data_IF_001424044054
#
_entry.id   IF_001424044054
#
_cell.length_a   1.000
_cell.length_b   1.000
_cell.length_c   1.000
_cell.angle_alpha   90.00
_cell.angle_beta   90.00
_cell.angle_gamma   90.00
#
_symmetry.space_group_name_H-M   'P 1'
#
loop_
_entity.id
_entity.type
_entity.pdbx_description
1 polymer ?
#
# COMPACT_ATOMS: atom_id res chain seq x y z
N UNK A 1 -8.29 -13.78 -21.58
CA UNK A 1 -9.11 -12.31 -21.16
C UNK A 1 -7.29 -12.14 -20.81
N UNK A 2 -7.10 -10.90 -21.51
CA UNK A 2 -5.83 -9.73 -21.61
C UNK A 2 -5.96 -9.58 -19.85
N UNK A 3 -4.91 -10.00 -18.66
CA UNK A 3 -4.60 -9.25 -17.80
C UNK A 3 -4.60 -7.99 -17.82
N UNK A 4 -5.20 -7.15 -17.27
CA UNK A 4 -4.93 -6.22 -16.90
C UNK A 4 -3.69 -5.25 -16.09
N UNK A 5 -2.92 -4.65 -16.84
CA UNK A 5 -1.42 -4.71 -15.82
C UNK A 5 -1.54 -3.40 -15.18
N UNK A 6 -1.45 -3.30 -13.49
CA UNK A 6 -1.32 -2.17 -12.56
C UNK A 6 -0.65 -1.75 -12.69
N UNK A 7 0.93 -2.35 -12.76
CA UNK A 7 2.25 -1.77 -12.72
C UNK A 7 3.21 -2.57 -13.87
N UNK A 8 3.70 -1.78 -14.15
CA UNK A 8 5.34 -2.21 -15.36
C UNK A 8 6.42 -1.42 -15.00
N UNK A 9 7.23 -1.84 -14.74
CA UNK A 9 8.57 -1.45 -14.62
C UNK A 9 9.38 -1.85 -15.23
N UNK A 10 10.47 -1.28 -15.83
CA UNK A 10 11.58 -1.90 -17.25
C UNK A 10 12.89 -0.85 -16.52
N UNK A 11 13.87 -1.90 -16.53
CA UNK A 11 15.27 -1.85 -16.14
C UNK A 11 15.64 -0.30 -15.07
N UNK A 12 14.43 -0.39 -14.10
CA UNK A 12 14.59 0.13 -12.89
C UNK A 12 15.95 0.57 -12.08
N UNK A 13 16.34 1.53 -11.93
CA UNK A 13 17.72 2.08 -10.92
C UNK A 13 17.31 3.28 -10.40
N UNK A 14 17.54 2.92 -8.89
CA UNK A 14 17.77 4.20 -8.30
C UNK A 14 19.09 4.35 -7.27
N UNK A 15 19.19 5.91 -7.48
CA UNK A 15 20.77 6.55 -6.82
C UNK A 15 20.41 7.39 -5.76
N UNK A 16 20.66 7.39 -4.44
CA UNK A 16 20.86 8.08 -3.64
C UNK A 16 21.91 9.29 -3.51
N UNK A 17 22.27 10.42 -3.75
CA UNK A 17 23.73 11.21 -3.67
C UNK A 17 24.17 11.13 -2.01
N UNK A 18 25.28 10.31 -1.77
CA UNK A 18 26.11 10.12 -0.17
C UNK A 18 27.68 10.91 -0.30
N UNK A 19 27.26 11.72 0.08
CA UNK A 19 28.86 12.36 0.52
C UNK A 19 30.21 12.33 -0.42
N UNK A 20 29.54 12.84 -2.01
CA UNK A 20 29.91 13.50 -3.09
C UNK A 20 30.03 11.98 -4.05
N UNK A 21 29.29 10.42 -3.30
CA UNK A 21 29.60 9.43 -4.41
C UNK A 21 27.62 9.01 -4.53
N UNK A 22 27.88 7.91 -4.56
CA UNK A 22 26.26 7.53 -5.34
C UNK A 22 25.83 6.01 -4.61
N UNK A 23 25.34 5.99 -3.55
CA UNK A 23 24.56 4.42 -3.30
C UNK A 23 23.28 3.98 -3.92
N UNK A 24 23.40 3.02 -4.68
CA UNK A 24 22.92 2.55 -5.31
C UNK A 24 21.36 1.69 -4.70
N UNK A 25 20.22 2.02 -4.35
CA UNK A 25 19.09 1.24 -3.76
C UNK A 25 18.55 0.17 -4.69
N UNK A 26 18.25 0.74 -5.82
CA UNK A 26 17.70 -0.78 -7.13
C UNK A 26 18.68 -0.52 -7.76
N UNK A 27 18.75 -1.50 -8.62
CA UNK A 27 19.40 -2.13 -9.57
C UNK A 27 18.63 -2.86 -10.76
N UNK A 28 18.68 -2.34 -12.03
CA UNK A 28 18.00 -3.34 -12.73
C UNK A 28 16.87 -3.56 -12.57
N UNK A 29 16.00 -3.18 -12.05
CA UNK A 29 14.30 -3.67 -11.69
C UNK A 29 13.51 -4.07 -12.76
N UNK A 30 13.15 -5.01 -13.26
CA UNK A 30 11.80 -5.30 -13.84
C UNK A 30 10.62 -5.75 -12.98
N UNK A 31 9.36 -5.46 -12.97
CA UNK A 31 8.62 -6.03 -12.34
C UNK A 31 7.17 -5.96 -13.20
N UNK A 32 6.26 -6.51 -13.44
CA UNK A 32 5.36 -6.43 -13.77
C UNK A 32 4.03 -7.38 -12.89
N UNK A 33 2.87 -6.34 -12.52
CA UNK A 33 1.64 -7.08 -11.58
C UNK A 33 0.25 -6.21 -12.28
N UNK A 34 -0.41 -7.14 -12.08
CA UNK A 34 -1.94 -7.62 -12.85
C UNK A 34 -3.01 -7.07 -11.75
N UNK A 35 -3.85 -6.71 -12.60
CA UNK A 35 -4.76 -6.36 -11.20
C UNK A 35 -5.65 -6.96 -10.30
N UNK A 36 -5.90 -6.89 -9.18
CA UNK A 36 -6.26 -7.81 -8.36
C UNK A 36 -5.09 -8.73 -7.76
N UNK A 37 -4.02 -8.19 -8.09
CA UNK A 37 -2.72 -9.33 -7.28
C UNK A 37 -2.91 -8.88 -5.86
N UNK A 38 -2.08 -9.90 -5.03
CA UNK A 38 -1.86 -9.70 -4.00
C UNK A 38 -0.55 -10.01 -3.27
N UNK A 39 0.08 -9.32 -3.43
CA UNK A 39 1.92 -9.46 -3.65
C UNK A 39 2.53 -8.91 -2.83
N UNK A 40 3.97 -9.72 -2.39
CA UNK A 40 4.76 -9.01 -1.36
C UNK A 40 5.82 -8.64 -2.05
N UNK A 41 6.64 -7.55 -1.70
CA UNK A 41 8.15 -7.58 -1.95
C UNK A 41 8.60 -7.41 -0.81
N UNK A 42 9.58 -8.41 -0.95
CA UNK A 42 10.00 -9.53 0.77
C UNK A 42 11.55 -9.40 0.73
N UNK A 43 12.12 -9.57 1.76
CA UNK A 43 13.37 -9.61 1.67
C UNK A 43 13.82 -8.62 3.19
N UNK A 44 15.76 -8.57 3.22
CA UNK A 44 16.00 -7.63 4.38
C UNK A 44 15.78 -6.42 5.02
N UNK A 45 16.13 -5.68 5.85
CA UNK A 45 16.26 -4.65 6.24
C UNK A 45 17.08 -3.76 5.18
N UNK A 46 17.09 -2.62 4.34
CA UNK A 46 17.60 -1.97 3.55
C UNK A 46 17.57 -2.71 1.88
N UNK A 47 16.94 -3.78 2.16
CA UNK A 47 16.70 -4.22 0.57
C UNK A 47 16.24 -3.54 -1.02
N UNK A 48 15.72 -2.29 -0.34
CA UNK A 48 15.25 -1.64 -1.23
C UNK A 48 13.36 -1.67 -1.40
N UNK A 49 12.75 -2.17 -0.84
CA UNK A 49 11.16 -2.30 -0.67
C UNK A 49 10.79 -1.29 -0.49
N UNK A 50 11.12 -0.77 0.30
CA UNK A 50 10.35 0.93 0.97
C UNK A 50 10.96 1.86 -0.28
N UNK A 51 12.15 1.71 -1.22
CA UNK A 51 12.15 2.47 -2.31
C UNK A 51 11.19 2.48 -3.43
N UNK A 52 11.40 0.98 -3.53
CA UNK A 52 10.61 0.56 -4.54
C UNK A 52 9.23 0.88 -4.93
N UNK A 53 8.47 0.57 -3.15
CA UNK A 53 6.98 1.13 -2.99
C UNK A 53 6.93 2.86 -3.64
N UNK A 54 7.82 3.68 -2.94
CA UNK A 54 8.27 5.13 -3.18
C UNK A 54 8.10 5.44 -4.62
N UNK A 55 8.59 4.92 -5.35
CA UNK A 55 8.54 5.12 -6.83
C UNK A 55 7.70 4.90 -7.19
N UNK A 56 6.84 3.35 -7.32
CA UNK A 56 5.16 2.51 -7.49
C UNK A 56 3.97 3.91 -6.96
N UNK A 57 4.26 4.43 -5.71
CA UNK A 57 3.71 5.34 -5.26
C UNK A 57 3.70 6.69 -6.09
N UNK A 58 4.46 7.07 -6.91
CA UNK A 58 5.18 8.17 -7.29
C UNK A 58 5.56 9.53 -6.50
N UNK A 59 5.32 8.68 -5.35
CA UNK A 59 6.89 9.51 -3.78
C UNK A 59 7.90 9.94 -4.27
N UNK A 60 8.59 9.38 -5.21
CA UNK A 60 9.86 9.41 -5.52
C UNK A 60 10.14 9.02 -6.61
N UNK A 61 10.72 9.13 -7.87
CA UNK A 61 11.44 9.10 -9.32
C UNK A 61 12.43 8.33 -9.45
N UNK A 62 12.55 7.01 -10.52
CA UNK A 62 13.52 6.21 -10.75
C UNK A 62 14.99 7.29 -11.52
N UNK A 63 16.04 6.76 -10.80
CA UNK A 63 17.18 7.25 -11.58
C UNK A 63 17.20 7.12 -13.31
N UNK A 64 17.13 5.81 -13.32
CA UNK A 64 16.95 5.18 -15.08
C UNK A 64 15.86 4.48 -14.99
N UNK A 65 15.31 3.86 -16.34
CA UNK A 65 14.51 3.04 -16.45
C UNK A 65 13.04 3.70 -16.28
N UNK A 66 12.08 2.83 -16.98
CA UNK A 66 10.58 3.13 -17.25
C UNK A 66 9.60 2.80 -15.82
N UNK A 67 8.43 3.67 -15.42
CA UNK A 67 7.86 3.20 -14.37
C UNK A 67 6.63 3.64 -14.72
N UNK A 68 5.75 2.36 -14.64
CA UNK A 68 4.23 3.14 -15.28
C UNK A 68 3.21 2.36 -14.33
N UNK A 69 2.39 3.23 -13.86
CA UNK A 69 1.33 2.22 -12.64
C UNK A 69 0.13 3.02 -13.08
N UNK A 70 -0.88 1.83 -13.65
CA UNK A 70 -2.15 2.57 -13.40
C UNK A 70 -2.51 2.87 -15.32
N UNK A 71 -1.67 2.35 -16.21
CA UNK A 71 -1.85 2.97 -17.65
C UNK A 71 -0.89 4.48 -17.54
N UNK A 72 -0.36 4.85 -16.62
CA UNK A 72 0.20 6.59 -16.71
C UNK A 72 1.78 6.44 -16.27
N UNK A 73 2.72 6.93 -17.14
CA UNK A 73 4.38 6.91 -17.50
C UNK A 73 4.50 7.63 -16.55
N UNK A 74 5.08 6.96 -15.13
CA UNK A 74 5.47 8.36 -13.92
C UNK A 74 6.83 9.33 -14.35
N UNK A 75 7.74 8.69 -15.57
CA UNK A 75 9.06 9.22 -16.05
C UNK A 75 8.24 10.60 -16.65
N UNK A 76 7.21 11.13 -17.16
CA UNK A 76 6.88 11.91 -18.03
C UNK A 76 5.77 12.99 -17.49
N UNK A 77 5.03 12.54 -16.10
CA UNK A 77 4.65 13.04 -15.06
C UNK A 77 5.03 14.29 -14.32
N UNK A 78 3.97 14.78 -13.94
CA UNK A 78 4.48 16.40 -13.34
C UNK A 78 3.95 15.96 -12.25
N UNK A 79 4.43 16.30 -10.78
CA UNK A 79 4.15 16.54 -9.37
C UNK A 79 2.83 16.56 -9.33
N UNK A 80 2.01 17.62 -9.92
CA UNK A 80 0.56 17.40 -9.83
C UNK A 80 -0.32 16.13 -10.53
N UNK A 81 0.37 15.75 -11.44
CA UNK A 81 -0.25 14.67 -12.21
C UNK A 81 -0.06 13.32 -11.44
N UNK A 82 0.95 12.83 -10.49
CA UNK A 82 1.17 12.19 -9.75
C UNK A 82 0.50 12.37 -8.43
N UNK A 83 0.59 13.55 -7.91
CA UNK A 83 -0.91 13.74 -6.32
C UNK A 83 -2.06 13.60 -7.09
N UNK A 84 -2.43 13.54 -8.17
CA UNK A 84 -4.21 13.31 -8.68
C UNK A 84 -3.76 11.83 -8.52
N UNK A 85 -2.85 11.11 -9.52
CA UNK A 85 -2.99 9.72 -9.24
C UNK A 85 -2.87 9.03 -7.73
N UNK A 86 -2.08 9.73 -6.99
CA UNK A 86 -2.23 8.94 -5.80
C UNK A 86 -3.58 9.40 -5.10
N UNK A 87 -4.10 10.51 -5.27
CA UNK A 87 -5.57 10.84 -4.23
C UNK A 87 -6.80 10.21 -4.97
N UNK A 88 -6.65 9.94 -6.47
CA UNK A 88 -7.89 9.54 -7.11
C UNK A 88 -8.02 7.60 -7.18
N UNK A 89 -6.15 7.20 -6.76
CA UNK A 89 -6.75 6.00 -7.56
C UNK A 89 -5.83 5.38 -6.61
N UNK A 90 -4.74 5.70 -5.39
CA UNK A 90 -3.89 5.07 -4.43
C UNK A 90 -4.34 5.06 -2.91
N UNK A 91 -3.99 3.88 -2.23
CA UNK A 91 -4.33 4.07 -1.04
C UNK A 91 -3.11 3.82 -0.40
N UNK A 92 -2.32 4.29 0.23
CA UNK A 92 -1.53 4.15 1.78
C UNK A 92 -1.43 3.56 2.94
N UNK A 93 -0.99 2.81 3.40
CA UNK A 93 -0.24 1.90 4.61
C UNK A 93 0.57 1.90 5.21
N UNK A 94 1.08 2.73 6.18
CA UNK A 94 2.40 3.09 6.68
C UNK A 94 2.44 2.08 8.14
N UNK A 95 3.72 1.60 7.85
CA UNK A 95 4.33 1.24 9.38
C UNK A 95 3.77 1.98 10.80
N UNK A 96 3.97 3.17 10.78
CA UNK A 96 3.46 4.45 11.43
C UNK A 96 2.19 4.84 11.71
N UNK A 97 1.36 4.26 11.08
CA UNK A 97 -0.27 4.14 10.94
C UNK A 97 -0.07 5.72 10.03
N UNK A 98 0.16 7.07 10.57
CA UNK A 98 0.14 8.37 9.68
C UNK A 98 -0.80 9.13 10.20
N UNK A 99 -1.50 8.58 11.46
CA UNK A 99 -3.02 9.46 12.02
C UNK A 99 -2.95 10.73 12.30
N UNK A 100 -3.69 11.57 11.73
CA UNK A 100 -3.97 13.19 12.38
C UNK A 100 -4.23 12.80 13.59
N UNK A 101 -3.35 13.38 14.46
CA UNK A 101 -3.63 13.04 16.39
C UNK A 101 -5.18 13.93 16.45
N UNK A 102 -5.08 15.27 16.29
CA UNK A 102 -6.29 15.76 16.78
C UNK A 102 -7.72 15.58 15.82
N UNK A 103 -7.65 14.27 14.80
CA UNK A 103 -8.86 14.24 14.40
C UNK A 103 -9.54 12.84 14.77
N UNK A 104 -10.60 12.47 14.53
CA UNK A 104 -11.12 11.19 14.90
C UNK A 104 -11.31 9.94 14.04
N UNK A 105 -11.58 8.65 13.91
CA UNK A 105 -11.52 8.41 13.26
C UNK A 105 -12.37 8.30 12.15
N UNK A 106 -13.35 9.05 11.84
CA UNK A 106 -14.22 9.57 11.17
C UNK A 106 -13.59 10.52 10.26
N UNK A 107 -12.79 11.18 11.04
CA UNK A 107 -12.30 12.65 10.30
C UNK A 107 -10.67 11.52 9.53
N UNK A 108 -10.37 11.25 10.07
CA UNK A 108 -9.01 10.80 9.62
C UNK A 108 -9.25 9.43 8.37
N UNK A 109 -10.64 9.11 8.50
CA UNK A 109 -11.05 7.90 7.14
C UNK A 109 -11.50 9.06 5.98
N UNK A 110 -12.25 9.86 6.57
CA UNK A 110 -12.66 11.09 5.48
C UNK A 110 -12.20 12.12 4.68
N UNK A 111 -11.02 12.24 5.19
CA UNK A 111 -9.94 13.01 4.35
C UNK A 111 -9.28 12.74 3.04
N UNK A 112 -9.53 11.42 2.14
CA UNK A 112 -9.07 11.36 0.79
C UNK A 112 -10.33 11.85 0.39
N UNK A 113 -12.01 11.74 0.66
CA UNK A 113 -12.84 11.73 0.12
C UNK A 113 -12.96 13.37 0.00
N UNK A 114 -12.43 14.05 1.19
CA UNK A 114 -12.52 15.70 1.07
C UNK A 114 -11.62 15.80 0.23
N UNK A 115 -10.47 15.60 -0.21
CA UNK A 115 -9.09 15.87 -1.19
C UNK A 115 -10.02 15.44 -2.70
N UNK A 116 -10.37 14.59 -2.55
CA UNK A 116 -11.54 14.13 -3.92
C UNK A 116 -13.06 14.94 -4.60
N UNK A 117 -12.98 16.00 -3.32
CA UNK A 117 -14.07 17.00 -3.45
C UNK A 117 -15.52 16.37 -3.56
N UNK A 118 -15.82 14.87 -3.20
CA UNK A 118 -16.42 13.82 -2.54
C UNK A 118 -17.83 15.01 -2.05
N UNK A 119 -19.32 15.00 -2.45
CA UNK A 119 -20.11 15.24 -1.53
C UNK A 119 -20.16 15.28 0.04
N UNK A 120 -21.17 15.87 0.96
CA UNK A 120 -20.74 15.59 2.11
C UNK A 120 -22.01 14.64 2.33
N UNK A 121 -23.07 14.08 1.87
CA UNK A 121 -23.86 13.33 2.00
C UNK A 121 -23.29 11.80 2.08
N UNK A 122 -22.54 11.67 0.66
CA UNK A 122 -21.69 10.39 0.16
C UNK A 122 -20.59 10.09 0.88
N UNK A 123 -19.96 11.43 1.28
CA UNK A 123 -19.05 11.29 1.77
C UNK A 123 -19.21 10.03 3.07
N UNK A 124 -20.29 10.46 4.09
CA UNK A 124 -20.76 10.45 5.45
C UNK A 124 -20.97 8.31 5.11
N UNK A 125 -21.72 7.88 3.87
CA UNK A 125 -21.87 7.02 3.99
C UNK A 125 -20.66 6.47 3.69
N UNK A 126 -19.73 6.44 2.42
CA UNK A 126 -18.82 5.99 2.31
C UNK A 126 -17.63 6.01 3.62
N UNK A 127 -17.59 6.56 4.21
CA UNK A 127 -17.15 6.23 5.74
C UNK A 127 -17.22 5.63 6.90
N UNK A 128 -18.85 5.46 6.67
CA UNK A 128 -19.43 4.92 7.94
C UNK A 128 -19.10 3.30 7.16
N UNK A 129 -19.40 2.87 6.05
CA UNK A 129 -19.23 2.01 5.15
C UNK A 129 -17.51 1.45 5.30
N UNK A 130 -16.60 1.87 5.43
CA UNK A 130 -14.96 1.72 5.62
C UNK A 130 -14.83 1.33 6.97
N UNK A 131 -15.27 1.96 7.75
CA UNK A 131 -14.95 1.67 9.55
C UNK A 131 -15.88 0.55 9.71
N UNK A 132 -17.08 0.31 9.12
CA UNK A 132 -18.10 -0.91 9.29
C UNK A 132 -17.17 -2.23 8.92
N UNK A 133 -16.31 -1.92 7.35
CA UNK A 133 -15.04 -3.00 6.84
C UNK A 133 -14.04 -3.66 8.09
N UNK A 134 -13.91 -2.77 8.64
CA UNK A 134 -12.56 -2.65 9.59
C UNK A 134 -13.04 -2.66 11.22
N UNK A 135 -14.17 -2.94 11.22
CA UNK A 135 -14.71 -3.22 12.66
C UNK A 135 -14.76 -1.88 13.66
N UNK A 136 -14.57 -1.03 13.10
CA UNK A 136 -14.39 -0.08 14.22
C UNK A 136 -15.61 1.45 14.34
N UNK A 137 -17.19 0.83 14.38
CA UNK A 137 -18.30 1.54 14.62
C UNK A 137 -18.46 2.25 15.69
N UNK A 138 -17.85 1.10 16.65
CA UNK A 138 -17.98 1.91 18.17
C UNK A 138 -17.07 2.69 18.67
N UNK A 139 -15.92 2.95 17.50
CA UNK A 139 -14.83 3.80 17.78
C UNK A 139 -14.88 4.93 16.54
N UNK A 140 -15.98 5.28 16.09
CA UNK A 140 -16.05 6.43 14.96
C UNK A 140 -15.71 7.71 15.27
N UNK A 141 -16.05 8.27 16.74
CA UNK A 141 -15.93 9.09 17.42
C UNK A 141 -14.31 9.43 18.47
N UNK A 142 -13.51 8.14 18.64
CA UNK A 142 -11.94 8.25 19.19
C UNK A 142 -11.41 8.89 18.50
N UNK A 143 -10.68 9.57 19.24
CA UNK A 143 -9.10 9.80 18.26
C UNK A 143 -7.56 8.48 18.73
N UNK A 144 -6.87 8.79 17.95
CA UNK A 144 -6.02 7.89 17.66
C UNK A 144 -5.23 7.56 19.63
N UNK A 145 -4.97 9.20 20.32
CA UNK A 145 -4.22 8.76 21.47
C UNK A 145 -5.39 7.73 22.27
N UNK A 146 -6.97 7.82 21.85
CA UNK A 146 -7.54 6.86 22.55
C UNK A 146 -7.39 5.11 22.06
N UNK A 147 -6.99 4.99 21.12
CA UNK A 147 -7.04 3.35 20.10
C UNK A 147 -5.58 2.74 20.47
N UNK A 148 -6.03 1.34 20.49
CA UNK A 148 -5.09 0.60 20.40
C UNK A 148 -3.97 0.15 19.29
N UNK A 149 -2.66 0.16 18.78
CA UNK A 149 -2.09 -0.10 18.29
C UNK A 149 -2.55 -0.57 17.15
N UNK A 150 -3.84 -1.84 17.32
CA UNK A 150 -4.01 -2.18 15.83
C UNK A 150 -5.75 -1.54 15.99
N UNK A 151 -6.04 -0.77 16.31
CA UNK A 151 -7.19 0.04 15.97
C UNK A 151 -6.81 1.10 15.41
N UNK A 152 -5.55 2.13 15.51
CA UNK A 152 -5.22 3.02 15.04
C UNK A 152 -4.64 1.94 13.47
N UNK A 153 -4.20 1.04 13.14
CA UNK A 153 -3.58 0.30 11.98
C UNK A 153 -5.27 0.19 11.40
N UNK A 154 -6.24 -0.51 11.96
CA UNK A 154 -7.50 -0.72 10.98
C UNK A 154 -8.01 0.53 10.24
N UNK A 155 -7.80 2.16 11.14
CA UNK A 155 -8.32 3.20 11.15
C UNK A 155 -7.54 3.64 9.72
N UNK A 156 -5.86 3.04 9.67
CA UNK A 156 -5.04 4.01 8.51
C UNK A 156 -5.98 2.65 7.67
N UNK A 157 -5.92 1.58 7.82
CA UNK A 157 -6.48 0.95 6.60
C UNK A 157 -7.77 1.48 5.66
N UNK A 158 -8.90 1.43 6.55
CA UNK A 158 -10.42 2.53 6.53
C UNK A 158 -9.77 3.62 5.54
N UNK A 159 -9.03 4.25 5.81
CA UNK A 159 -8.61 5.94 5.11
C UNK A 159 -8.01 5.46 3.86
N UNK A 160 -7.35 4.24 3.76
CA UNK A 160 -6.45 4.43 2.43
C UNK A 160 -7.37 3.43 1.74
N UNK A 161 -8.37 2.52 2.17
CA UNK A 161 -9.50 2.20 1.04
C UNK A 161 -10.69 3.11 0.73
N UNK A 162 -11.54 3.95 1.54
CA UNK A 162 -12.46 4.66 1.75
C UNK A 162 -13.14 5.29 0.25
N UNK A 163 -12.07 5.49 -0.65
CA UNK A 163 -11.96 5.96 -2.15
C UNK A 163 -12.09 4.83 -3.06
N UNK A 164 -11.88 3.55 -2.70
CA UNK A 164 -11.15 2.67 -3.51
C UNK A 164 -10.90 2.10 -4.29
N UNK A 165 -9.74 2.59 -3.66
CA UNK A 165 -8.64 3.06 -4.53
C UNK A 165 -8.39 1.23 -5.27
N UNK A 166 -7.53 1.45 -6.53
CA UNK A 166 -7.41 0.62 -7.78
C UNK A 166 -6.10 -0.09 -6.93
N UNK A 167 -5.33 0.57 -6.40
CA UNK A 167 -4.15 -0.12 -5.57
C UNK A 167 -3.83 0.09 -4.30
N UNK A 168 -3.38 -0.55 -3.38
CA UNK A 168 -2.65 -0.23 -2.12
C UNK A 168 -1.18 -0.37 -1.86
N UNK A 169 -0.49 0.29 -1.97
CA UNK A 169 0.57 0.59 -1.56
C UNK A 169 0.61 0.14 0.19
N UNK A 170 1.44 -0.92 1.08
CA UNK A 170 1.79 -1.07 2.46
C UNK A 170 3.03 -1.61 2.46
N UNK A 171 3.74 -0.36 3.68
CA UNK A 171 5.11 -0.74 3.76
C UNK A 171 4.90 -1.36 5.24
N UNK A 172 5.52 -1.92 6.18
CA UNK A 172 5.11 -2.82 7.40
C UNK A 172 3.87 -2.94 7.83
N UNK A 173 3.00 -2.88 7.22
CA UNK A 173 1.48 -3.08 7.82
C UNK A 173 1.30 -3.80 9.16
N UNK A 174 2.24 -4.34 9.86
CA UNK A 174 1.92 -5.36 10.92
C UNK A 174 2.91 -5.29 11.90
N UNK A 175 3.93 -4.10 11.47
CA UNK A 175 5.51 -4.40 12.26
C UNK A 175 5.50 -3.92 14.22
N UNK A 176 4.24 -2.89 13.92
CA UNK A 176 4.19 -2.46 15.53
C UNK A 176 2.65 -3.27 16.35
N UNK A 177 2.79 -4.38 15.91
CA UNK A 177 1.14 -5.46 16.13
C UNK A 177 1.79 -6.91 16.56
N UNK A 178 0.86 -7.49 17.80
CA UNK A 178 1.08 -8.79 18.21
C UNK A 178 0.71 -9.53 16.66
N UNK A 179 0.93 -10.91 16.96
CA UNK A 179 0.58 -11.67 16.11
C UNK A 179 -1.09 -11.90 15.76
N UNK A 180 -1.79 -11.72 16.96
CA UNK A 180 -3.12 -11.81 16.83
C UNK A 180 -3.65 -11.01 16.04
N UNK A 181 -3.23 -9.62 16.38
CA UNK A 181 -3.60 -8.66 15.64
C UNK A 181 -3.36 -8.50 14.07
N UNK A 182 -1.92 -9.10 13.91
CA UNK A 182 -1.42 -9.03 12.78
C UNK A 182 -2.44 -9.94 11.96
N UNK A 183 -2.36 -11.25 12.19
CA UNK A 183 -3.94 -12.04 11.50
C UNK A 183 -5.02 -11.61 11.20
N UNK A 184 -5.36 -10.82 12.36
CA UNK A 184 -6.83 -10.31 12.16
C UNK A 184 -6.96 -9.01 10.68
N UNK A 185 -5.87 -8.29 10.88
CA UNK A 185 -5.66 -7.16 9.81
C UNK A 185 -5.00 -7.71 8.50
N UNK A 186 -4.38 -9.17 8.45
CA UNK A 186 -4.26 -9.37 7.21
C UNK A 186 -5.70 -10.66 6.41
N UNK A 187 -6.54 -10.81 7.49
CA UNK A 187 -7.61 -11.21 6.83
C UNK A 187 -8.85 -10.38 6.92
N UNK A 188 -8.67 -9.35 7.30
CA UNK A 188 -9.41 -7.95 6.63
C UNK A 188 -8.89 -7.42 5.20
N UNK A 189 -7.40 -7.42 4.64
CA UNK A 189 -7.16 -6.80 3.92
C UNK A 189 -6.98 -8.06 2.70
N UNK A 190 -7.48 -9.36 2.60
CA UNK A 190 -7.25 -10.42 1.80
C UNK A 190 -9.02 -10.15 1.50
N UNK A 191 -10.27 -10.06 2.56
CA UNK A 191 -11.54 -9.76 2.35
C UNK A 191 -11.53 -8.62 1.31
N UNK A 192 -11.30 -7.18 1.96
CA UNK A 192 -11.21 -6.30 0.84
C UNK A 192 -10.39 -6.39 -0.37
N UNK A 193 -9.29 -7.02 -0.73
CA UNK A 193 -8.84 -7.56 -1.94
C UNK A 193 -9.65 -7.93 -3.03
N UNK A 194 -10.63 -9.29 -1.99
CA UNK A 194 -11.66 -9.84 -2.85
C UNK A 194 -12.76 -9.31 -3.89
N UNK A 195 -13.21 -8.71 -2.27
CA UNK A 195 -14.76 -7.43 -2.01
C UNK A 195 -14.22 -6.39 -3.37
N UNK A 196 -13.27 -5.30 -3.72
CA UNK A 196 -13.13 -4.71 -3.46
C UNK A 196 -12.23 -4.50 -5.28
N UNK A 197 -11.83 -5.75 -5.44
CA UNK A 197 -10.85 -6.23 -6.62
C UNK A 197 -9.91 -5.03 -6.81
N UNK A 198 -9.07 -4.59 -5.44
CA UNK A 198 -8.01 -3.96 -5.26
C UNK A 198 -6.71 -4.27 -5.24
N UNK A 199 -5.96 -3.99 -5.87
CA UNK A 199 -4.68 -4.85 -5.89
C UNK A 199 -4.23 -4.20 -4.59
N UNK A 200 -3.12 -5.13 -3.74
CA UNK A 200 -2.24 -4.94 -3.10
C UNK A 200 -0.57 -5.14 -3.12
N UNK A 201 -0.02 -4.52 -3.16
CA UNK A 201 1.23 -4.53 -2.52
C UNK A 201 2.20 -4.01 -1.73
N UNK A 202 2.44 -5.43 -0.53
CA UNK A 202 3.16 -4.95 0.85
C UNK A 202 4.83 -5.09 0.69
N UNK A 203 5.52 -4.15 1.15
CA UNK A 203 7.01 -4.22 1.57
C UNK A 203 7.06 -5.04 2.62
N UNK A 204 7.43 -6.19 3.20
CA UNK A 204 7.52 -6.65 4.66
C UNK A 204 8.73 -8.01 4.66
N UNK A 205 9.25 -8.13 5.99
CA UNK A 205 10.38 -9.05 6.46
C UNK A 205 9.49 -10.09 7.20
N UNK A 206 8.06 -9.91 7.12
CA UNK A 206 7.44 -10.76 8.25
C UNK A 206 6.56 -11.85 8.16
N UNK A 207 7.03 -13.13 8.25
CA UNK A 207 6.59 -14.79 7.32
C UNK A 207 5.26 -14.63 7.91
N UNK A 208 4.68 -13.96 8.99
CA UNK A 208 3.16 -14.39 9.30
C UNK A 208 2.31 -13.19 8.08
N UNK A 209 2.75 -12.29 7.39
CA UNK A 209 2.61 -11.81 6.28
C UNK A 209 2.09 -12.13 5.21
N UNK A 210 3.40 -12.95 4.78
CA UNK A 210 3.89 -14.04 4.06
C UNK A 210 3.05 -14.91 3.90
N UNK A 211 2.32 -15.92 4.87
CA UNK A 211 1.64 -16.39 4.58
C UNK A 211 0.38 -16.44 4.29
N UNK A 212 -0.25 -15.00 3.87
CA UNK A 212 -1.57 -14.63 3.15
C UNK A 212 -1.09 -14.17 1.41
N UNK A 213 -0.23 -14.02 1.26
CA UNK A 213 0.27 -13.47 -0.03
C UNK A 213 0.18 -15.11 -0.92
N UNK A 214 -0.08 -13.92 -2.44
CA UNK A 214 -0.31 -14.96 -3.44
C UNK A 214 0.76 -15.33 -4.70
N UNK A 215 1.50 -13.75 -4.06
CA UNK A 215 2.50 -13.87 -5.04
C UNK A 215 4.24 -13.33 -3.87
N UNK A 216 4.50 -13.59 -3.99
CA UNK A 216 6.43 -13.29 -3.88
C UNK A 216 7.49 -13.26 -4.29
N UNK A 217 7.54 -11.59 -4.54
CA UNK A 217 9.08 -11.32 -4.57
C UNK A 217 10.18 -10.85 -3.77
N UNK A 218 11.25 -11.95 -4.18
CA UNK A 218 12.18 -11.06 -2.91
C UNK A 218 13.24 -10.39 -3.89
N UNK A 219 13.23 -9.29 -2.93
CA UNK A 219 14.21 -8.03 -2.87
C UNK A 219 15.08 -8.35 -2.14
N UNK A 220 16.17 -8.50 -3.04
CA UNK A 220 18.02 -8.72 -2.00
C UNK A 220 18.94 -7.61 -2.40
N UNK A 221 19.44 -6.40 -1.65
CA UNK A 221 20.67 -5.52 -2.37
C UNK A 221 20.18 -5.12 -3.91
N UNK A 222 18.89 -4.62 -3.61
CA UNK A 222 18.42 -3.44 -4.53
C UNK A 222 17.85 -4.49 -5.68
N UNK A 223 18.08 -5.93 -6.38
CA UNK A 223 17.54 -6.59 -6.97
C UNK A 223 16.46 -7.47 -7.05
N UNK A 224 15.57 -7.84 -7.71
CA UNK A 224 15.11 -9.30 -7.80
C UNK A 224 15.62 -10.47 -8.15
N UNK A 225 15.34 -11.32 -7.05
CA UNK A 225 16.39 -12.54 -7.04
C UNK A 225 15.19 -13.73 -7.09
N UNK A 226 14.01 -13.38 -6.81
CA UNK A 226 13.02 -14.66 -7.10
C UNK A 226 11.56 -13.83 -7.35
N UNK A 227 10.78 -14.10 -8.47
CA UNK A 227 9.40 -14.46 -8.64
C UNK A 227 8.62 -15.44 -8.17
N UNK A 228 8.22 -15.46 -7.17
CA UNK A 228 7.14 -16.75 -7.47
C UNK A 228 5.58 -16.50 -6.69
N UNK A 229 4.76 -18.00 -7.33
CA UNK A 229 3.81 -17.45 -7.21
C UNK A 229 3.44 -18.61 -6.36
N UNK A 230 2.46 -18.30 -4.89
CA UNK A 230 2.14 -19.27 -3.66
C UNK A 230 0.64 -19.88 -3.91
N UNK A 231 0.63 -21.40 -4.15
CA UNK A 231 -0.48 -22.03 -4.26
C UNK A 231 -1.61 -22.12 -3.69
N UNK A 232 -1.29 -21.76 -2.05
CA UNK A 232 -2.14 -22.19 -0.77
C UNK A 232 -1.73 -21.24 -0.09
N UNK A 233 -2.28 -19.69 -0.43
CA UNK A 233 -2.18 -18.59 0.46
C UNK A 233 -3.46 -18.56 1.86
N UNK A 234 -2.71 -18.19 3.14
CA UNK A 234 -4.24 -18.18 3.67
C UNK A 234 -5.65 -17.52 3.31
N UNK A 235 -6.38 -18.03 3.58
CA UNK A 235 -7.77 -17.40 3.34
C UNK A 235 -8.30 -16.72 4.71
N UNK A 236 -9.53 -15.52 4.50
CA UNK A 236 -10.18 -14.56 5.04
C UNK A 236 -10.99 -15.34 5.91
N UNK A 237 -11.07 -16.48 6.06
CA UNK A 237 -11.80 -17.73 6.45
C UNK A 237 -11.40 -17.92 7.77
#
# INVERSE_FOLDING_TARGET
MEQNIVIKIKNLTKRFPVGGDFFTALQDVDLTLNEGEFTGLVGPSGSGKTTLLNIIGGLDSPSKGQVSVLAQDLNDTTHKERAQLRRENMGFIFQSYNLLPVYTVFENVELPLILNKIDSQERRQKVAQAIEWVGLSDKTNSRPAMLSGGECQRTAIARAIVHQPALVLADEPTANLDAENSHHIMKIMVQLNQELSTSFVFATHDEKIMAYLRRIIHLNDGQITKDEKIDNPKSAA
#
